data_IF_261047191819
#
_entry.id   IF_261047191819
#
_cell.length_a   1.000
_cell.length_b   1.000
_cell.length_c   1.000
_cell.angle_alpha   90.00
_cell.angle_beta   90.00
_cell.angle_gamma   90.00
#
_symmetry.space_group_name_H-M   'P 1'
#
loop_
_entity.id
_entity.type
_entity.pdbx_description
1 polymer ?
#
# COMPACT_ATOMS: atom_id res chain seq x y z
N UNK A 1 -1.24 -24.54 23.46
CA UNK A 1 -0.91 -25.53 23.66
C UNK A 1 0.04 -25.87 24.15
N UNK A 2 1.27 -25.60 23.27
CA UNK A 2 2.69 -26.18 23.79
C UNK A 2 2.61 -26.14 25.55
N UNK A 3 1.99 -24.98 25.91
CA UNK A 3 2.19 -24.80 27.31
C UNK A 3 1.39 -25.95 28.28
N UNK A 4 0.50 -26.73 27.80
CA UNK A 4 -0.57 -27.22 28.61
C UNK A 4 0.19 -28.37 28.89
N UNK A 5 0.86 -29.40 28.19
CA UNK A 5 1.34 -30.49 28.84
C UNK A 5 2.72 -30.03 30.02
N UNK A 6 3.40 -28.97 29.76
CA UNK A 6 4.09 -28.77 30.65
C UNK A 6 3.89 -27.55 32.14
N UNK A 7 2.56 -27.61 31.76
CA UNK A 7 1.67 -26.58 33.23
C UNK A 7 1.04 -27.71 34.23
N UNK A 8 0.71 -29.11 33.27
CA UNK A 8 0.53 -30.28 34.05
C UNK A 8 1.45 -30.58 35.31
N UNK A 9 3.10 -30.43 34.49
CA UNK A 9 3.84 -31.47 35.36
C UNK A 9 4.88 -30.21 36.51
N UNK A 10 4.46 -28.97 36.37
CA UNK A 10 5.15 -27.47 37.10
C UNK A 10 6.01 -28.45 38.28
N UNK A 11 5.15 -28.85 39.24
CA UNK A 11 5.98 -30.11 40.59
C UNK A 11 7.63 -30.37 40.08
N UNK A 12 7.55 -30.95 39.03
CA UNK A 12 8.36 -31.46 38.54
C UNK A 12 9.58 -31.42 37.58
N UNK A 13 9.79 -29.57 37.37
CA UNK A 13 10.27 -28.77 36.80
C UNK A 13 12.04 -28.97 37.63
N UNK A 14 12.69 -29.45 36.91
CA UNK A 14 14.28 -28.63 36.97
C UNK A 14 14.37 -27.50 36.93
N UNK A 15 15.72 -27.10 37.76
CA UNK A 15 16.18 -25.24 37.34
C UNK A 15 16.30 -25.18 36.13
N UNK A 16 16.80 -25.69 35.11
CA UNK A 16 16.78 -25.40 33.42
C UNK A 16 15.93 -24.95 33.32
N UNK A 17 14.84 -26.14 33.65
CA UNK A 17 13.84 -25.89 32.65
C UNK A 17 12.65 -24.58 33.33
N UNK A 18 12.95 -24.59 34.50
CA UNK A 18 12.21 -23.48 35.31
C UNK A 18 12.88 -22.16 34.39
N UNK A 19 14.32 -21.98 34.38
CA UNK A 19 14.62 -21.13 33.28
C UNK A 19 14.49 -20.69 31.83
N UNK A 20 13.90 -21.98 31.52
CA UNK A 20 13.67 -21.53 29.58
C UNK A 20 12.11 -21.10 30.22
N UNK A 21 11.27 -21.61 30.80
CA UNK A 21 9.49 -21.48 30.98
C UNK A 21 9.98 -19.97 31.38
N UNK A 22 10.58 -19.36 32.51
CA UNK A 22 10.55 -18.17 32.66
C UNK A 22 10.71 -16.64 31.41
N UNK A 23 12.31 -17.41 30.71
CA UNK A 23 12.30 -16.67 29.60
C UNK A 23 10.85 -16.90 28.81
N UNK A 24 10.74 -17.64 27.96
CA UNK A 24 9.53 -18.01 27.55
C UNK A 24 7.94 -17.15 28.19
N UNK A 25 8.13 -17.20 28.79
CA UNK A 25 6.89 -16.07 29.95
C UNK A 25 7.27 -14.71 29.25
N UNK A 26 8.46 -14.42 29.98
CA UNK A 26 8.74 -12.97 29.43
C UNK A 26 9.16 -12.29 28.27
N UNK A 27 9.79 -13.39 27.37
CA UNK A 27 9.52 -12.77 26.02
C UNK A 27 8.25 -13.12 25.39
N UNK A 28 6.91 -13.72 25.65
CA UNK A 28 5.54 -13.61 25.49
C UNK A 28 5.37 -11.99 25.68
N UNK A 29 5.26 -12.07 27.17
CA UNK A 29 4.62 -10.75 27.36
C UNK A 29 5.67 -9.39 26.96
N UNK A 30 6.73 -9.58 26.70
CA UNK A 30 7.69 -8.99 25.60
C UNK A 30 6.84 -8.52 24.42
N UNK A 31 6.50 -9.34 23.67
CA UNK A 31 5.91 -9.31 22.43
C UNK A 31 4.01 -8.26 22.55
N UNK A 32 3.75 -9.06 23.65
CA UNK A 32 2.67 -8.58 23.84
C UNK A 32 2.62 -6.74 24.60
N UNK A 33 3.28 -6.59 25.02
CA UNK A 33 3.59 -5.42 25.72
C UNK A 33 3.76 -3.95 23.85
N UNK A 34 4.97 -5.10 23.90
CA UNK A 34 5.63 -4.33 22.17
C UNK A 34 4.33 -4.03 21.37
N UNK A 35 3.40 -5.12 21.14
CA UNK A 35 2.16 -5.24 20.20
C UNK A 35 2.58 -5.59 18.86
N UNK A 36 4.11 -6.52 18.81
CA UNK A 36 4.42 -6.95 17.78
C UNK A 36 4.62 -6.28 16.35
N UNK A 37 4.34 -6.12 15.38
CA UNK A 37 4.37 -5.30 13.88
C UNK A 37 3.62 -6.04 13.17
N UNK A 38 3.40 -4.96 12.08
CA UNK A 38 2.20 -4.77 11.24
C UNK A 38 2.23 -6.52 10.49
N UNK A 39 3.42 -7.24 9.92
CA UNK A 39 3.62 -7.92 9.13
C UNK A 39 2.78 -9.18 10.17
N UNK A 40 2.04 -10.17 9.24
CA UNK A 40 1.08 -11.06 9.91
C UNK A 40 1.78 -12.60 10.25
N UNK A 41 1.18 -13.28 10.72
CA UNK A 41 1.91 -14.39 11.10
C UNK A 41 2.83 -14.48 12.16
N UNK A 42 2.54 -13.85 12.90
CA UNK A 42 3.47 -13.96 14.70
C UNK A 42 4.94 -14.15 14.58
N UNK A 43 5.87 -13.64 13.33
CA UNK A 43 6.63 -14.30 13.48
C UNK A 43 7.64 -13.84 14.52
N UNK A 44 7.66 -13.03 15.35
CA UNK A 44 8.72 -12.78 16.50
C UNK A 44 8.20 -13.86 17.40
N UNK A 45 7.28 -14.77 17.70
CA UNK A 45 7.11 -16.31 18.13
C UNK A 45 8.48 -17.49 17.41
N UNK A 46 8.91 -16.77 16.17
CA UNK A 46 9.72 -18.16 15.46
C UNK A 46 11.13 -18.08 16.08
N UNK A 47 11.82 -17.35 17.12
CA UNK A 47 12.98 -17.41 18.16
C UNK A 47 12.83 -18.07 19.25
N UNK A 48 11.93 -18.28 19.52
CA UNK A 48 11.23 -19.05 20.70
C UNK A 48 10.24 -20.61 20.22
N UNK A 49 10.00 -20.98 19.40
CA UNK A 49 10.10 -22.09 18.61
C UNK A 49 10.64 -23.06 19.60
N UNK A 50 12.09 -23.26 19.09
CA UNK A 50 13.22 -24.17 18.89
C UNK A 50 13.42 -24.08 20.56
N UNK A 51 12.98 -23.42 21.80
CA UNK A 51 12.78 -24.01 22.87
C UNK A 51 11.46 -24.16 23.33
N UNK A 52 10.36 -24.23 22.80
CA UNK A 52 9.27 -24.63 22.89
C UNK A 52 8.96 -26.18 23.03
N UNK A 53 9.91 -26.59 21.61
CA UNK A 53 9.61 -28.40 21.18
C UNK A 53 10.03 -29.01 22.08
N UNK A 54 11.40 -28.73 23.11
CA UNK A 54 11.95 -29.59 24.04
C UNK A 54 10.95 -29.63 25.41
N UNK A 55 10.44 -28.54 25.71
CA UNK A 55 9.79 -27.84 26.90
C UNK A 55 8.47 -28.91 26.78
N UNK A 56 7.81 -28.89 25.61
CA UNK A 56 6.62 -29.79 24.94
C UNK A 56 6.76 -30.92 25.58
N UNK A 57 7.87 -31.40 25.00
CA UNK A 57 8.26 -33.13 24.67
C UNK A 57 8.61 -33.36 26.24
N UNK A 58 9.22 -32.87 27.08
CA UNK A 58 9.66 -32.84 28.46
C UNK A 58 8.40 -33.54 28.87
N UNK A 59 7.20 -31.90 28.91
CA UNK A 59 6.58 -32.41 29.20
C UNK A 59 5.39 -33.69 29.31
N UNK A 60 5.36 -34.29 28.11
CA UNK A 60 4.66 -35.29 27.47
C UNK A 60 5.44 -36.36 27.96
N UNK A 61 6.79 -36.76 27.83
CA UNK A 61 7.70 -37.37 28.47
C UNK A 61 6.91 -38.02 29.95
N UNK A 62 6.96 -36.75 30.89
CA UNK A 62 6.58 -37.12 32.29
C UNK A 62 4.98 -37.39 32.19
N UNK A 63 4.34 -36.95 31.28
CA UNK A 63 2.65 -36.70 31.78
C UNK A 63 2.20 -38.31 30.65
N UNK A 64 3.05 -38.84 29.79
CA UNK A 64 2.71 -40.47 29.02
C UNK A 64 3.86 -41.42 29.20
N UNK A 65 3.26 -41.82 30.21
CA UNK A 65 4.08 -43.19 30.58
C UNK A 65 4.39 -44.10 29.69
N UNK A 66 3.78 -44.05 28.45
CA UNK A 66 4.04 -44.76 27.04
C UNK A 66 4.47 -44.65 26.26
N UNK A 67 5.64 -45.37 25.82
CA UNK A 67 6.79 -44.15 24.69
C UNK A 67 5.83 -44.13 23.41
N UNK A 68 4.90 -44.91 22.77
CA UNK A 68 3.84 -45.16 21.65
C UNK A 68 3.07 -44.03 22.08
N UNK A 69 2.57 -43.32 23.13
CA UNK A 69 1.61 -41.98 23.11
C UNK A 69 2.55 -41.11 23.00
N UNK A 70 3.79 -41.12 23.59
CA UNK A 70 4.40 -39.56 23.15
C UNK A 70 4.83 -39.30 21.97
N UNK A 71 5.05 -40.23 20.73
CA UNK A 71 5.22 -39.94 19.55
C UNK A 71 3.75 -39.94 19.29
N UNK A 72 2.66 -40.50 19.16
CA UNK A 72 1.34 -40.09 18.56
C UNK A 72 1.30 -38.44 19.76
N UNK A 73 1.31 -38.17 20.60
CA UNK A 73 1.07 -36.64 21.33
C UNK A 73 1.71 -35.63 19.94
N UNK A 74 3.01 -36.22 19.95
CA UNK A 74 3.84 -35.23 19.26
C UNK A 74 3.48 -35.36 17.28
N UNK A 75 3.23 -36.47 17.04
CA UNK A 75 2.80 -36.36 15.59
C UNK A 75 0.87 -35.95 15.99
N UNK A 76 0.28 -35.64 16.27
CA UNK A 76 -0.86 -34.83 16.71
C UNK A 76 -0.80 -33.34 16.77
N UNK A 77 0.49 -33.12 17.61
CA UNK A 77 0.58 -31.37 17.60
C UNK A 77 1.35 -30.80 16.70
N UNK A 78 2.15 -32.06 15.84
CA UNK A 78 2.87 -31.56 14.27
C UNK A 78 1.45 -30.96 13.72
N UNK A 79 1.32 -32.52 13.55
CA UNK A 79 -0.35 -32.35 12.21
C UNK A 79 -1.02 -30.97 12.72
N UNK A 80 -1.52 -30.75 13.38
CA UNK A 80 -2.54 -29.76 14.09
C UNK A 80 -1.71 -28.32 14.05
N UNK A 81 -0.53 -28.26 14.05
CA UNK A 81 0.52 -26.69 13.73
C UNK A 81 0.38 -26.57 12.91
N UNK A 82 0.35 -28.15 11.98
CA UNK A 82 0.79 -27.70 10.13
C UNK A 82 -0.55 -27.24 9.45
N UNK A 83 -1.51 -28.23 10.00
CA UNK A 83 -2.97 -27.95 9.33
C UNK A 83 -3.80 -26.67 9.73
N UNK A 84 -3.71 -26.47 10.97
CA UNK A 84 -4.83 -25.13 11.62
C UNK A 84 -4.60 -24.14 10.95
N UNK A 85 -3.04 -23.37 11.10
CA UNK A 85 -3.09 -22.38 10.59
C UNK A 85 -2.44 -22.47 9.56
N UNK A 86 -2.42 -23.11 7.88
CA UNK A 86 -2.04 -23.71 6.90
C UNK A 86 -2.40 -22.62 6.16
N UNK A 87 -4.11 -22.20 5.93
CA UNK A 87 -4.20 -21.79 4.95
C UNK A 87 -4.16 -20.07 5.42
N UNK A 88 -4.48 -19.58 6.47
CA UNK A 88 -3.69 -18.57 7.34
C UNK A 88 -2.84 -18.09 6.52
N UNK A 89 -1.30 -18.81 6.74
CA UNK A 89 -0.11 -18.55 7.14
C UNK A 89 0.15 -18.75 4.83
N UNK A 90 -0.61 -19.81 4.49
CA UNK A 90 -0.42 -19.37 2.93
C UNK A 90 -0.41 -17.79 2.22
N UNK A 91 -1.98 -17.99 2.92
CA UNK A 91 -2.43 -16.25 2.32
C UNK A 91 -2.12 -15.49 2.33
N UNK A 92 -1.12 -14.97 3.83
CA UNK A 92 -0.76 -13.72 4.31
C UNK A 92 1.13 -13.63 3.45
N UNK A 93 1.04 -15.38 3.35
CA UNK A 93 2.71 -15.44 2.63
C UNK A 93 2.37 -14.99 0.61
N UNK A 94 1.36 -15.52 0.74
CA UNK A 94 1.00 -15.01 -1.21
C UNK A 94 0.84 -13.70 -1.08
N UNK A 95 -0.33 -12.81 -0.32
CA UNK A 95 -0.24 -11.68 -0.50
C UNK A 95 0.96 -10.92 0.06
N UNK A 96 2.28 -11.31 0.70
CA UNK A 96 3.21 -10.41 0.65
C UNK A 96 4.17 -10.75 -0.23
N UNK A 97 4.22 -11.95 -0.93
CA UNK A 97 5.04 -12.12 -2.38
C UNK A 97 4.29 -11.00 -3.34
N UNK A 98 3.51 -11.49 -3.41
CA UNK A 98 2.44 -10.36 -4.42
C UNK A 98 2.88 -8.80 -3.97
N UNK A 99 2.81 -8.32 -2.99
CA UNK A 99 3.29 -6.93 -2.39
C UNK A 99 4.79 -6.84 -3.26
N UNK A 100 5.37 -8.21 -2.63
CA UNK A 100 6.88 -7.30 -2.99
C UNK A 100 7.29 -7.52 -4.68
N UNK A 101 6.43 -8.19 -5.39
CA UNK A 101 6.48 -8.53 -6.80
C UNK A 101 6.00 -7.44 -7.42
N UNK A 102 4.74 -6.79 -7.23
CA UNK A 102 4.34 -5.57 -8.04
C UNK A 102 4.79 -4.53 -7.32
N UNK A 103 5.84 -4.95 -6.50
CA UNK A 103 7.16 -3.40 -5.93
C UNK A 103 8.12 -3.59 -6.83
N UNK A 104 8.60 -4.42 -6.82
CA UNK A 104 9.84 -5.04 -7.94
C UNK A 104 9.39 -4.71 -9.47
N UNK A 105 8.18 -5.28 -10.12
CA UNK A 105 7.52 -4.33 -11.07
C UNK A 105 7.75 -2.89 -11.56
N UNK A 106 7.39 -2.71 -10.03
CA UNK A 106 7.06 -0.74 -10.85
C UNK A 106 8.90 -0.56 -10.42
N UNK A 107 9.55 -1.05 -9.39
CA UNK A 107 11.13 -0.62 -9.80
C UNK A 107 11.51 -0.95 -11.33
N UNK A 108 11.50 -1.92 -11.80
CA UNK A 108 11.94 -2.63 -12.97
C UNK A 108 11.42 -1.67 -14.16
N UNK A 109 10.14 -1.33 -14.16
CA UNK A 109 9.42 -0.64 -14.55
C UNK A 109 9.90 0.91 -14.80
N UNK A 110 10.28 1.45 -13.58
CA UNK A 110 10.83 2.75 -13.08
C UNK A 110 12.47 3.10 -13.84
N UNK A 111 12.97 2.07 -13.85
CA UNK A 111 14.48 2.46 -14.44
C UNK A 111 14.61 1.50 -15.87
N UNK A 112 13.28 1.47 -16.45
CA UNK A 112 13.53 0.94 -18.01
C UNK A 112 12.97 2.18 -18.69
N UNK A 113 12.69 3.36 -17.49
CA UNK A 113 11.89 4.95 -18.34
C UNK A 113 12.46 5.66 -17.37
N UNK A 114 13.02 5.92 -16.85
CA UNK A 114 14.32 6.85 -16.09
C UNK A 114 15.30 6.36 -15.92
N UNK A 115 16.45 7.22 -16.65
CA UNK A 115 17.67 6.53 -16.36
C UNK A 115 18.75 7.96 -15.60
N UNK A 116 17.81 8.65 -15.38
CA UNK A 116 18.92 9.88 -14.74
C UNK A 116 19.03 9.27 -13.08
N UNK A 117 20.36 9.60 -12.65
CA UNK A 117 19.94 9.78 -11.05
C UNK A 117 18.72 10.32 -10.05
N UNK A 118 18.01 9.58 -9.96
CA UNK A 118 16.25 9.98 -9.34
C UNK A 118 16.61 9.55 -8.10
N UNK A 119 15.82 10.21 -7.77
CA UNK A 119 15.27 10.16 -6.18
C UNK A 119 14.06 9.49 -6.03
N UNK A 120 13.79 8.15 -4.90
CA UNK A 120 12.33 7.71 -4.70
C UNK A 120 12.19 7.65 -3.36
N UNK A 121 10.93 8.32 -2.96
CA UNK A 121 10.02 8.03 -1.84
C UNK A 121 9.53 7.10 -1.18
N UNK A 122 9.33 6.15 -0.72
CA UNK A 122 8.65 5.17 -0.39
C UNK A 122 8.05 4.72 1.23
N UNK A 123 6.97 4.10 1.44
CA UNK A 123 6.54 4.15 2.70
C UNK A 123 6.78 2.34 2.82
N UNK A 124 7.07 1.53 2.40
CA UNK A 124 7.65 0.18 2.37
C UNK A 124 9.13 0.14 1.69
N UNK A 125 9.91 0.65 2.42
CA UNK A 125 11.24 0.66 1.88
C UNK A 125 12.02 -0.53 1.02
N UNK A 126 11.46 -1.53 1.94
CA UNK A 126 12.32 -2.94 1.75
C UNK A 126 12.88 -3.55 0.05
N UNK A 127 12.07 -4.01 -0.86
CA UNK A 127 12.56 -4.18 -2.02
C UNK A 127 13.53 -2.86 -3.06
N UNK A 128 12.94 -1.77 -2.75
CA UNK A 128 13.13 -0.54 -3.27
C UNK A 128 14.64 -0.38 -2.85
N UNK A 129 15.13 -0.55 -1.49
CA UNK A 129 16.73 -0.12 -1.06
C UNK A 129 17.59 -1.20 -1.65
N UNK A 130 17.22 -2.17 -1.99
CA UNK A 130 17.94 -3.35 -2.74
C UNK A 130 18.18 -2.93 -3.82
N UNK A 131 17.58 -3.02 -4.70
CA UNK A 131 16.94 -2.91 -6.11
C UNK A 131 17.86 -1.63 -6.74
N UNK A 132 17.45 -0.08 -5.68
CA UNK A 132 17.86 1.12 -6.61
C UNK A 132 19.28 1.21 -5.98
N UNK A 133 20.44 0.51 -5.70
CA UNK A 133 21.38 1.02 -5.59
C UNK A 133 22.34 2.01 -6.57
N UNK A 134 22.72 2.92 -6.26
CA UNK A 134 23.41 4.34 -6.56
C UNK A 134 22.44 5.70 -6.72
N UNK A 135 20.95 5.08 -6.62
CA UNK A 135 19.47 5.81 -6.48
C UNK A 135 19.55 6.41 -5.09
N UNK A 136 19.02 8.03 -4.99
CA UNK A 136 18.47 7.89 -3.09
C UNK A 136 17.07 7.50 -3.28
N UNK A 137 17.42 6.50 -2.43
CA UNK A 137 16.02 5.91 -1.18
C UNK A 137 15.55 6.79 -0.02
N UNK A 138 14.29 6.97 -0.05
CA UNK A 138 13.95 7.86 1.14
C UNK A 138 12.93 7.15 1.59
N UNK A 139 13.03 6.81 2.70
CA UNK A 139 12.09 6.01 3.63
C UNK A 139 11.00 7.09 4.72
N UNK A 140 10.07 6.41 3.91
CA UNK A 140 8.91 7.65 4.30
C UNK A 140 7.76 7.10 6.20
N UNK A 141 8.50 5.99 6.56
CA UNK A 141 8.08 5.50 8.02
C UNK A 141 9.38 6.10 9.15
N UNK A 142 10.60 6.09 8.56
CA UNK A 142 11.85 6.13 8.90
C UNK A 142 11.74 4.63 9.87
N UNK A 143 12.20 3.44 8.83
CA UNK A 143 12.66 2.38 9.60
C UNK A 143 14.12 2.23 9.22
N UNK A 144 14.63 3.01 7.95
CA UNK A 144 15.96 3.37 7.40
C UNK A 144 16.00 4.96 7.83
N UNK A 145 15.43 5.25 7.59
CA UNK A 145 15.82 7.13 7.46
C UNK A 145 16.32 7.75 8.60
N UNK A 146 16.57 8.46 9.06
CA UNK A 146 17.22 8.29 10.30
C UNK A 146 17.27 9.67 11.09
N UNK A 147 16.65 10.52 10.04
CA UNK A 147 16.31 11.86 10.30
C UNK A 147 14.07 11.82 10.58
N UNK A 148 14.14 11.00 10.26
CA UNK A 148 12.59 10.47 10.62
C UNK A 148 12.56 9.64 11.53
N UNK A 149 13.11 9.40 11.57
CA UNK A 149 13.91 8.19 13.39
C UNK A 149 13.32 8.83 14.42
N UNK A 150 14.17 10.10 14.76
CA UNK A 150 14.70 10.47 15.96
C UNK A 150 13.63 12.10 15.64
N UNK A 151 13.33 12.68 14.38
CA UNK A 151 12.81 13.66 14.24
C UNK A 151 11.35 14.02 13.49
N UNK A 152 10.23 12.56 13.72
CA UNK A 152 9.42 12.72 13.58
C UNK A 152 8.30 13.81 13.90
N UNK A 153 7.82 14.24 12.94
CA UNK A 153 6.80 15.22 13.09
C UNK A 153 5.64 14.75 14.11
N UNK A 154 4.83 15.85 14.57
CA UNK A 154 3.70 15.70 15.67
C UNK A 154 3.10 14.78 15.51
N UNK A 155 2.30 14.40 15.92
CA UNK A 155 1.14 13.53 15.54
C UNK A 155 -0.48 14.27 14.84
N UNK A 156 -0.82 14.22 14.18
CA UNK A 156 -1.88 14.92 13.27
C UNK A 156 -3.28 14.27 14.26
N UNK A 157 -3.76 14.93 14.63
CA UNK A 157 -5.58 15.13 15.61
C UNK A 157 -6.29 14.52 13.98
N UNK A 158 -7.35 13.97 14.17
CA UNK A 158 -8.09 12.93 13.67
C UNK A 158 -7.71 12.20 12.31
N UNK A 159 -6.40 12.20 12.57
CA UNK A 159 -5.68 11.46 10.97
C UNK A 159 -5.42 10.14 12.08
N UNK A 160 -6.45 8.98 11.56
CA UNK A 160 -6.72 7.59 11.93
C UNK A 160 -6.00 6.75 10.72
N UNK A 161 -5.22 5.88 11.55
CA UNK A 161 -4.85 4.80 10.07
C UNK A 161 -4.78 3.20 10.96
N UNK A 162 -4.59 2.61 9.67
CA UNK A 162 -4.43 1.01 10.56
C UNK A 162 -3.21 0.75 10.37
N UNK A 163 -1.87 1.07 10.36
CA UNK A 163 -0.49 1.07 10.46
C UNK A 163 -0.35 1.18 11.77
N UNK A 164 0.67 0.03 12.47
CA UNK A 164 1.08 0.97 13.51
C UNK A 164 2.36 1.86 13.68
N UNK A 165 3.02 1.80 12.55
CA UNK A 165 4.30 2.92 12.42
C UNK A 165 3.81 4.29 12.46
N UNK A 166 3.89 4.95 13.68
CA UNK A 166 3.36 6.40 14.00
C UNK A 166 4.20 7.02 13.31
N UNK A 167 5.66 6.78 12.86
CA UNK A 167 6.16 7.65 12.96
C UNK A 167 6.61 8.49 11.40
N UNK A 168 6.66 9.59 10.91
CA UNK A 168 6.92 10.50 9.72
C UNK A 168 7.35 11.46 9.70
N UNK A 169 8.02 12.25 9.06
CA UNK A 169 8.50 13.82 8.68
C UNK A 169 8.06 14.10 7.19
N UNK A 170 6.92 14.34 7.11
CA UNK A 170 6.24 14.68 5.41
C UNK A 170 7.03 16.15 5.00
N UNK A 171 7.18 17.12 6.23
CA UNK A 171 8.41 18.45 5.62
C UNK A 171 9.64 18.21 5.18
N UNK A 172 9.84 17.06 5.90
CA UNK A 172 11.53 16.95 5.39
C UNK A 172 11.76 16.16 3.94
N UNK A 173 10.88 14.99 4.03
CA UNK A 173 10.43 14.04 3.04
C UNK A 173 10.21 15.30 1.53
N UNK A 174 9.21 16.24 1.67
CA UNK A 174 9.05 17.39 0.69
C UNK A 174 10.43 18.46 0.61
N UNK A 175 11.14 19.03 2.13
CA UNK A 175 11.95 19.56 1.27
C UNK A 175 13.38 18.83 0.78
N UNK A 176 13.68 17.63 0.63
CA UNK A 176 14.17 16.93 0.02
C UNK A 176 13.75 16.68 -1.74
N UNK A 177 12.92 17.34 -1.60
CA UNK A 177 12.01 17.31 -3.21
C UNK A 177 12.20 15.85 -4.16
N UNK A 178 11.49 14.48 -3.37
CA UNK A 178 11.88 13.12 -4.34
C UNK A 178 11.44 13.50 -5.52
N UNK A 179 11.67 13.01 -6.91
CA UNK A 179 10.95 12.76 -8.09
C UNK A 179 10.26 12.22 -7.72
N UNK A 180 10.44 10.58 -7.27
CA UNK A 180 8.75 10.29 -7.41
C UNK A 180 8.57 9.73 -5.62
N UNK A 181 7.21 9.61 -5.94
CA UNK A 181 6.92 8.83 -4.59
C UNK A 181 5.72 7.71 -4.67
N UNK A 182 6.62 6.60 -4.06
CA UNK A 182 5.67 5.57 -3.89
C UNK A 182 4.93 5.30 -3.14
N UNK A 183 3.60 5.29 -2.96
CA UNK A 183 2.64 4.38 -1.97
C UNK A 183 2.64 2.95 -1.71
N UNK A 184 2.04 2.38 -0.38
CA UNK A 184 1.98 1.04 -0.53
C UNK A 184 0.46 0.73 -1.24
N UNK A 185 -0.07 1.49 -1.60
CA UNK A 185 -1.79 1.24 -2.51
C UNK A 185 -2.09 1.52 -3.41
N UNK A 186 -0.91 2.69 -3.95
CA UNK A 186 -0.85 3.86 -4.93
C UNK A 186 -1.28 4.88 -4.87
N UNK A 187 -2.85 5.28 -5.66
CA UNK A 187 -3.41 6.46 -5.10
C UNK A 187 -3.99 7.00 -4.12
N UNK A 188 -4.29 5.41 -2.80
CA UNK A 188 -4.51 5.51 -1.61
C UNK A 188 -3.51 5.76 -0.78
N UNK A 189 -3.94 7.01 0.26
CA UNK A 189 -2.68 7.25 0.84
C UNK A 189 -3.33 6.21 2.37
N UNK A 190 -2.86 5.28 2.47
CA UNK A 190 -3.02 4.13 3.54
C UNK A 190 -1.96 4.83 4.87
N UNK A 191 -0.19 4.52 4.65
CA UNK A 191 0.14 4.85 5.47
C UNK A 191 0.14 6.35 6.58
N UNK A 192 0.47 6.74 7.65
CA UNK A 192 0.33 7.61 7.92
C UNK A 192 1.16 8.95 7.71
N UNK A 193 2.77 8.72 6.56
CA UNK A 193 3.15 9.35 6.37
C UNK A 193 2.46 9.72 4.77
N UNK A 194 1.85 8.60 4.23
CA UNK A 194 1.09 8.92 2.99
C UNK A 194 -0.10 10.34 3.31
N UNK A 195 -0.99 9.88 4.13
CA UNK A 195 -2.20 10.79 4.70
C UNK A 195 -1.31 12.29 4.89
N UNK A 196 -0.24 12.21 5.66
CA UNK A 196 -0.02 13.66 5.74
C UNK A 196 0.81 14.25 4.82
N UNK A 197 1.62 13.76 3.74
CA UNK A 197 1.73 14.58 2.61
C UNK A 197 0.66 15.18 2.10
N UNK A 198 -0.45 14.40 1.84
CA UNK A 198 -1.50 15.34 1.60
C UNK A 198 -2.57 16.76 2.07
N UNK A 199 -1.74 16.98 3.46
CA UNK A 199 -2.19 17.74 4.00
C UNK A 199 -0.96 19.25 3.67
N UNK A 200 0.05 18.97 3.01
CA UNK A 200 1.01 19.83 1.98
C UNK A 200 0.58 20.60 0.99
N UNK A 201 -0.59 21.56 0.71
CA UNK A 201 -0.41 22.17 -0.88
C UNK A 201 0.74 21.51 -1.50
N UNK A 202 1.91 21.96 -0.93
CA UNK A 202 2.71 21.70 -1.67
C UNK A 202 2.99 20.24 -2.69
N UNK A 203 2.44 19.00 -1.83
CA UNK A 203 2.38 17.78 -2.48
C UNK A 203 1.67 17.88 -3.47
N UNK A 204 0.32 18.33 -3.14
CA UNK A 204 -1.04 18.45 -3.84
C UNK A 204 -0.64 18.82 -5.42
N UNK A 205 -0.25 20.72 -5.68
CA UNK A 205 0.43 21.18 -6.18
C UNK A 205 1.80 20.70 -7.27
N UNK A 206 2.85 19.80 -6.63
CA UNK A 206 4.07 19.79 -7.17
C UNK A 206 3.73 18.05 -7.70
N UNK A 207 2.68 17.05 -7.19
CA UNK A 207 3.48 15.93 -7.59
C UNK A 207 2.23 15.38 -8.24
N UNK A 208 2.08 14.28 -9.60
CA UNK A 208 0.87 14.00 -10.39
C UNK A 208 1.21 12.38 -10.25
N UNK A 209 0.66 11.62 -10.62
CA UNK A 209 0.48 10.02 -11.02
C UNK A 209 0.93 10.40 -12.43
N UNK A 210 1.48 9.02 -12.38
CA UNK A 210 2.22 8.27 -13.72
C UNK A 210 1.84 6.78 -13.32
N UNK A 211 1.44 6.08 -14.56
CA UNK A 211 0.89 4.65 -14.69
C UNK A 211 1.66 4.06 -15.21
N UNK A 212 1.83 2.50 -14.47
CA UNK A 212 2.69 1.23 -15.27
C UNK A 212 1.74 0.20 -15.80
N UNK A 213 1.46 -0.48 -16.44
CA UNK A 213 0.64 -1.79 -16.21
C UNK A 213 1.37 -2.94 -16.33
N UNK A 214 1.23 -3.73 -15.35
CA UNK A 214 1.75 -4.93 -15.30
C UNK A 214 0.90 -6.02 -14.08
N UNK A 215 0.47 -7.55 -14.20
CA UNK A 215 -0.22 -8.01 -13.41
C UNK A 215 -1.46 -7.91 -13.97
N UNK A 216 -2.04 -7.33 -15.26
CA UNK A 216 -3.13 -6.95 -15.40
C UNK A 216 -3.81 -5.49 -14.76
N UNK A 217 -2.89 -4.63 -13.57
CA UNK A 217 -3.71 -3.66 -13.30
C UNK A 217 -2.83 -2.54 -13.80
N UNK A 218 -3.48 -1.40 -13.50
CA UNK A 218 -1.95 0.15 -13.45
C UNK A 218 -1.43 0.16 -11.63
N UNK A 219 -0.58 0.39 -11.59
CA UNK A 219 0.33 0.98 -10.95
C UNK A 219 0.87 2.18 -10.94
N UNK A 220 0.37 2.82 -9.66
CA UNK A 220 0.45 4.31 -9.66
C UNK A 220 1.73 4.82 -9.05
N UNK A 221 2.54 5.74 -9.53
CA UNK A 221 3.21 6.44 -8.76
C UNK A 221 3.45 7.82 -8.71
N UNK A 222 3.78 8.84 -7.60
CA UNK A 222 3.41 10.30 -8.31
C UNK A 222 5.17 10.55 -8.37
N UNK A 223 4.88 11.38 -9.78
CA UNK A 223 5.80 11.83 -9.87
C UNK A 223 5.75 13.50 -9.83
N UNK A 224 6.89 14.09 -10.04
CA UNK A 224 7.40 15.27 -9.28
C UNK A 224 7.12 15.84 -10.84
N UNK A 225 6.55 17.17 -11.31
CA UNK A 225 6.08 17.41 -11.96
C UNK A 225 6.53 19.19 -11.78
N UNK A 226 6.20 19.52 -11.08
CA UNK A 226 6.77 20.91 -10.68
C UNK A 226 7.85 21.00 -9.54
N UNK A 227 8.32 22.19 -9.20
CA UNK A 227 9.27 22.18 -7.90
C UNK A 227 8.54 22.34 -6.69
N UNK A 228 8.83 22.13 -5.52
CA UNK A 228 8.48 21.87 -4.42
C UNK A 228 8.63 23.63 -4.25
N UNK A 229 7.51 24.43 -3.87
CA UNK A 229 7.79 25.83 -3.29
C UNK A 229 7.21 26.28 -2.60
N UNK A 230 7.63 27.56 -1.56
CA UNK A 230 6.79 28.26 -0.61
C UNK A 230 7.24 27.34 0.18
N UNK A 231 6.40 27.85 1.72
CA UNK A 231 6.35 27.32 3.18
C UNK A 231 5.59 25.93 3.38
N UNK A 232 6.68 24.95 3.83
CA UNK A 232 5.74 23.80 4.11
C UNK A 232 4.91 23.76 5.87
N UNK A 233 3.73 23.85 5.40
CA UNK A 233 2.92 23.93 6.30
C UNK A 233 1.89 22.92 5.86
N UNK A 234 1.15 22.56 7.02
CA UNK A 234 -0.10 21.78 7.12
C UNK A 234 -0.71 23.00 6.94
N UNK A 235 -1.43 22.86 5.91
CA UNK A 235 -2.49 24.21 5.95
C UNK A 235 -4.11 23.40 5.96
N UNK A 236 -3.89 22.34 5.67
CA UNK A 236 -5.47 21.23 4.72
C UNK A 236 -6.00 21.11 5.87
N UNK A 237 -7.36 20.61 5.74
CA UNK A 237 -8.12 19.97 7.13
C UNK A 237 -7.89 18.46 7.38
N UNK A 238 -7.07 17.71 7.99
CA UNK A 238 -7.08 16.42 8.00
C UNK A 238 -8.67 15.74 7.59
N UNK A 239 -10.16 16.24 7.74
CA UNK A 239 -10.90 15.43 7.65
C UNK A 239 -11.19 14.96 5.82
N UNK A 240 -10.38 16.60 5.10
CA UNK A 240 -10.44 15.99 3.75
C UNK A 240 -9.80 14.56 3.36
N UNK A 241 -8.34 14.30 4.10
CA UNK A 241 -7.78 13.22 3.77
C UNK A 241 -8.61 11.85 3.92
N UNK A 242 -9.53 11.70 5.54
CA UNK A 242 -10.28 11.15 6.03
C UNK A 242 -11.74 10.60 4.62
N UNK A 243 -12.60 11.97 4.67
CA UNK A 243 -12.78 11.82 3.37
C UNK A 243 -12.81 10.58 2.00
N UNK A 244 -11.61 11.69 1.49
CA UNK A 244 -10.64 11.17 0.44
C UNK A 244 -10.34 9.38 0.26
N UNK A 245 -9.75 9.21 1.59
CA UNK A 245 -9.25 7.37 1.98
C UNK A 245 -10.63 6.42 1.54
N UNK A 246 -11.74 7.20 2.90
CA UNK A 246 -12.68 6.52 2.97
C UNK A 246 -14.01 6.32 1.57
N UNK A 247 -13.29 7.51 0.67
CA UNK A 247 -14.36 7.40 -0.75
C UNK A 247 -13.78 6.31 -1.82
N UNK A 248 -12.22 6.11 -1.63
CA UNK A 248 -11.88 4.93 -2.04
C UNK A 248 -11.66 3.65 -1.86
N UNK A 249 -12.08 3.57 -0.51
CA UNK A 249 -12.50 2.21 0.14
C UNK A 249 -13.98 2.10 -0.32
N UNK A 250 -14.73 2.94 -0.22
CA UNK A 250 -16.38 2.56 -0.37
C UNK A 250 -15.88 2.03 -1.93
N UNK A 251 -15.74 2.75 -2.78
CA UNK A 251 -15.59 2.36 -3.94
C UNK A 251 -15.04 0.98 -4.28
N UNK A 252 -13.83 0.88 -3.73
CA UNK A 252 -13.87 -0.71 -3.80
C UNK A 252 -14.21 -1.91 -3.16
N UNK A 253 -14.99 -1.67 -2.44
CA UNK A 253 -16.13 -2.30 -1.91
C UNK A 253 -17.49 -2.37 -2.76
N UNK A 254 -17.79 -1.40 -3.89
CA UNK A 254 -18.60 -1.31 -4.93
C UNK A 254 -19.67 -0.54 -4.17
N UNK A 255 -19.74 0.39 -3.15
CA UNK A 255 -20.91 0.83 -2.87
C UNK A 255 -21.00 2.59 -2.84
N UNK A 256 -21.20 3.01 -4.19
CA UNK A 256 -21.54 3.89 -4.98
C UNK A 256 -21.53 5.06 -4.45
N UNK A 257 -22.94 4.71 -3.89
CA UNK A 257 -23.67 5.99 -3.03
C UNK A 257 -22.96 6.65 -1.89
N UNK A 258 -22.43 5.72 -0.81
CA UNK A 258 -21.65 6.29 0.04
C UNK A 258 -20.47 6.56 -0.36
N UNK A 259 -19.48 6.40 -1.33
CA UNK A 259 -18.44 6.38 -2.06
C UNK A 259 -18.58 8.07 -2.72
N UNK A 260 -19.26 8.38 -3.49
CA UNK A 260 -19.91 9.83 -3.89
C UNK A 260 -20.12 10.47 -2.60
N UNK A 261 -21.00 10.35 -1.69
CA UNK A 261 -20.59 11.13 -0.81
C UNK A 261 -19.16 11.46 -0.31
N UNK A 262 -19.03 10.36 0.80
CA UNK A 262 -17.40 10.47 0.68
C UNK A 262 -16.24 11.72 0.32
N UNK A 263 -16.54 11.42 -1.42
CA UNK A 263 -15.40 12.48 -2.33
C UNK A 263 -16.48 13.97 -2.39
N UNK A 264 -17.50 13.94 -2.42
CA UNK A 264 -18.11 15.28 -2.31
C UNK A 264 -17.80 16.17 -1.24
N UNK A 265 -17.82 15.47 0.14
CA UNK A 265 -17.45 15.83 1.25
C UNK A 265 -15.57 16.30 1.32
N UNK A 266 -14.84 15.30 0.39
CA UNK A 266 -13.34 15.32 -0.27
C UNK A 266 -13.36 17.14 -0.93
N UNK A 267 -14.17 16.66 -1.67
CA UNK A 267 -14.36 18.23 -2.84
C UNK A 267 -14.54 19.35 -2.04
N UNK A 268 -15.50 19.35 -1.26
CA UNK A 268 -15.76 20.56 -0.34
C UNK A 268 -14.12 21.20 0.40
N UNK A 269 -13.59 20.19 1.29
CA UNK A 269 -12.74 20.59 1.77
C UNK A 269 -11.39 20.78 1.37
N UNK A 270 -11.30 20.39 -0.29
CA UNK A 270 -9.91 19.89 -1.18
C UNK A 270 -9.70 21.98 -0.78
N UNK A 271 -8.21 22.17 -0.99
CA UNK A 271 -7.83 23.48 -0.91
C UNK A 271 -7.49 24.11 -2.74
N UNK A 272 -7.75 25.23 -2.75
CA UNK A 272 -7.08 25.03 -4.12
C UNK A 272 -5.33 25.78 -4.21
N UNK A 273 -5.56 25.19 -5.54
CA UNK A 273 -6.29 24.71 -6.87
C UNK A 273 -6.88 23.16 -6.18
N UNK A 274 -7.95 22.78 -6.78
CA UNK A 274 -8.68 21.32 -6.31
C UNK A 274 -7.48 19.93 -6.89
N UNK A 275 -7.47 19.60 -5.50
CA UNK A 275 -6.73 18.52 -6.01
C UNK A 275 -7.43 17.23 -7.35
N UNK A 276 -6.98 16.94 -8.20
CA UNK A 276 -7.71 16.35 -9.59
C UNK A 276 -8.15 14.89 -9.39
N UNK A 277 -7.46 14.17 -8.75
CA UNK A 277 -8.27 13.32 -8.20
C UNK A 277 -9.27 13.03 -7.01
N UNK A 278 -9.73 13.44 -6.80
CA UNK A 278 -11.38 13.71 -6.47
C UNK A 278 -12.42 14.15 -7.56
N UNK A 279 -12.19 14.42 -8.04
CA UNK A 279 -12.90 15.10 -9.49
C UNK A 279 -12.87 13.36 -10.32
N UNK A 280 -11.71 13.51 -10.61
CA UNK A 280 -11.41 12.01 -11.44
C UNK A 280 -12.20 10.82 -11.02
N UNK A 281 -12.30 10.85 -9.55
CA UNK A 281 -13.26 9.30 -8.65
C UNK A 281 -14.32 9.65 -8.82
N UNK A 282 -14.72 11.01 -8.39
CA UNK A 282 -16.69 11.41 -8.88
C UNK A 282 -16.90 11.12 -10.28
N UNK A 283 -15.98 11.70 -11.48
CA UNK A 283 -16.36 11.37 -12.95
C UNK A 283 -16.31 9.64 -12.63
N UNK A 284 -15.30 8.64 -12.72
CA UNK A 284 -15.57 7.29 -12.45
C UNK A 284 -16.34 6.77 -11.85
N UNK A 285 -17.18 7.44 -11.09
CA UNK A 285 -18.47 6.63 -9.83
C UNK A 285 -19.70 6.61 -11.41
N UNK A 286 -19.93 8.04 -11.83
CA UNK A 286 -20.72 8.44 -13.44
C UNK A 286 -20.54 7.22 -14.32
N UNK A 287 -19.15 6.57 -14.53
CA UNK A 287 -19.34 5.55 -15.41
C UNK A 287 -19.10 3.85 -15.09
N UNK A 288 -19.24 4.10 -13.50
CA UNK A 288 -19.74 2.97 -12.94
C UNK A 288 -21.32 2.78 -12.67
N UNK A 289 -21.71 3.75 -13.01
CA UNK A 289 -23.55 4.09 -13.21
C UNK A 289 -23.95 3.81 -14.69
N UNK A 290 -23.15 4.25 -15.40
CA UNK A 290 -23.38 4.16 -17.12
C UNK A 290 -23.77 5.53 -17.57
N UNK A 291 -23.82 6.62 -16.56
CA UNK A 291 -23.53 7.38 -16.94
C UNK A 291 -22.53 8.41 -18.05
N UNK A 292 -22.53 7.64 -19.09
CA UNK A 292 -20.78 7.94 -19.65
C UNK A 292 -21.41 9.83 -20.29
N UNK A 293 -23.05 10.51 -20.44
CA UNK A 293 -22.21 12.08 -20.91
C UNK A 293 -21.45 12.85 -19.42
N UNK A 294 -22.02 12.25 -18.62
CA UNK A 294 -21.45 12.87 -17.15
C UNK A 294 -20.70 12.73 -17.04
N UNK A 295 -19.86 11.32 -17.24
CA UNK A 295 -18.55 11.33 -16.98
C UNK A 295 -17.65 11.88 -18.05
N UNK A 296 -17.91 11.94 -19.16
CA UNK A 296 -17.42 12.84 -20.26
C UNK A 296 -17.02 13.89 -20.10
N UNK A 297 -18.20 14.57 -19.89
CA UNK A 297 -18.05 16.42 -19.51
C UNK A 297 -17.25 16.69 -18.05
N UNK A 298 -17.09 15.47 -17.15
CA UNK A 298 -16.59 15.92 -16.23
C UNK A 298 -14.86 15.61 -16.58
N UNK A 299 -14.81 14.69 -17.20
CA UNK A 299 -13.18 14.37 -17.89
C UNK A 299 -12.79 15.57 -18.50
N UNK A 300 -13.62 15.94 -19.33
CA UNK A 300 -13.09 17.44 -20.06
C UNK A 300 -13.06 18.54 -19.29
N UNK A 301 -13.63 18.47 -17.85
CA UNK A 301 -13.19 19.60 -17.15
C UNK A 301 -12.02 19.67 -16.67
N UNK A 302 -11.53 18.14 -16.65
CA UNK A 302 -10.62 17.97 -15.42
C UNK A 302 -9.20 17.78 -16.22
N UNK A 303 -9.24 17.52 -17.22
CA UNK A 303 -7.91 17.99 -18.14
C UNK A 303 -7.66 19.68 -19.04
N UNK A 304 -9.22 20.33 -18.16
CA UNK A 304 -9.27 21.94 -18.96
C UNK A 304 -8.33 22.66 -17.47
N UNK A 305 -8.88 22.06 -15.95
CA UNK A 305 -8.30 22.04 -14.73
C UNK A 305 -7.02 21.60 -14.80
N UNK A 306 -6.47 20.75 -15.57
CA UNK A 306 -5.04 20.31 -14.88
C UNK A 306 -4.36 19.53 -15.84
N UNK A 307 -3.82 19.87 -17.20
CA UNK A 307 -3.21 18.77 -18.01
C UNK A 307 -2.47 18.16 -17.77
N UNK A 308 -1.64 17.85 -16.63
CA UNK A 308 -1.00 16.70 -15.95
C UNK A 308 -1.85 15.46 -15.87
N UNK A 309 -2.84 15.45 -15.56
CA UNK A 309 -3.75 13.96 -15.02
C UNK A 309 -4.32 13.11 -15.86
N UNK A 310 -3.10 12.17 -16.31
CA UNK A 310 -3.04 11.26 -17.28
C UNK A 310 -4.25 10.11 -17.49
N UNK A 311 -4.79 9.84 -16.60
CA UNK A 311 -5.99 9.40 -16.44
C UNK A 311 -7.43 9.66 -16.78
N UNK A 312 -7.56 11.13 -16.78
CA UNK A 312 -8.61 11.64 -17.32
C UNK A 312 -8.44 11.72 -19.18
N UNK A 313 -7.12 11.65 -19.45
CA UNK A 313 -6.69 12.15 -21.44
C UNK A 313 -6.42 10.52 -21.22
N UNK A 314 -6.30 9.38 -21.04
CA UNK A 314 -6.55 7.91 -21.25
C UNK A 314 -8.07 7.34 -21.41
N UNK A 315 -9.13 7.92 -20.33
CA UNK A 315 -10.62 7.55 -20.13
C UNK A 315 -11.31 8.41 -20.92
N UNK A 316 -10.86 9.32 -21.89
CA UNK A 316 -10.75 10.41 -22.96
C UNK A 316 -10.72 9.40 -24.35
N UNK A 317 -9.04 9.02 -24.63
CA UNK A 317 -9.47 8.37 -25.54
C UNK A 317 -10.08 7.37 -25.50
N UNK A 318 -10.12 6.60 -24.65
CA UNK A 318 -10.89 4.94 -25.04
C UNK A 318 -12.60 5.74 -25.27
N UNK A 319 -12.97 6.26 -24.68
CA UNK A 319 -14.01 7.22 -25.03
C UNK A 319 -13.97 7.75 -26.42
N UNK A 320 -13.61 8.41 -26.96
CA UNK A 320 -13.38 9.30 -28.14
C UNK A 320 -13.29 7.81 -29.49
N UNK A 321 -12.06 7.14 -29.09
CA UNK A 321 -11.61 5.57 -29.95
C UNK A 321 -13.15 4.56 -30.15
N UNK A 322 -13.49 4.27 -29.20
CA UNK A 322 -14.02 3.44 -28.81
C UNK A 322 -16.12 3.71 -28.71
N UNK A 323 -16.46 4.57 -28.30
CA UNK A 323 -17.72 4.87 -27.97
C UNK A 323 -18.51 5.86 -28.82
N UNK A 324 -17.35 7.14 -29.51
CA UNK A 324 -18.12 8.09 -29.90
C UNK A 324 -17.47 8.41 -31.16
N UNK A 325 -16.10 7.50 -31.79
CA UNK A 325 -15.59 6.97 -33.15
C UNK A 325 -15.19 8.31 -33.13
N UNK A 326 -14.62 9.13 -32.86
CA UNK A 326 -13.76 10.37 -33.40
C UNK A 326 -12.51 10.36 -33.36
N UNK A 327 -11.91 10.21 -34.41
CA UNK A 327 -10.14 9.77 -34.91
C UNK A 327 -9.81 10.76 -34.39
N UNK A 328 -10.26 12.12 -34.28
CA UNK A 328 -9.17 13.68 -34.50
C UNK A 328 -9.20 13.47 -32.90
N UNK A 329 -10.17 13.87 -32.25
CA UNK A 329 -10.16 13.45 -30.88
C UNK A 329 -9.37 12.68 -30.09
N UNK A 330 -9.37 11.64 -30.44
CA UNK A 330 -8.58 10.41 -30.07
C UNK A 330 -7.04 10.79 -30.26
N UNK A 331 -7.02 11.26 -31.57
CA UNK A 331 -5.61 10.99 -31.68
C UNK A 331 -4.93 12.80 -30.85
N UNK A 332 -5.20 13.62 -30.47
CA UNK A 332 -5.21 14.81 -29.72
C UNK A 332 -5.02 13.98 -28.07
N UNK A 333 -6.00 12.81 -27.62
CA UNK A 333 -5.85 12.98 -25.97
C UNK A 333 -4.28 12.09 -26.24
N UNK A 334 -4.24 10.46 -27.63
CA UNK A 334 -3.13 9.89 -27.35
C UNK A 334 -1.71 11.18 -27.32
N UNK A 335 -1.28 12.23 -28.46
CA UNK A 335 -0.73 12.84 -28.45
C UNK A 335 -0.07 13.48 -26.92
N UNK A 336 -0.83 14.01 -26.29
CA UNK A 336 -0.95 14.27 -24.38
C UNK A 336 -0.54 12.95 -23.59
N UNK A 337 -1.19 11.93 -23.91
CA UNK A 337 -0.53 10.99 -23.24
C UNK A 337 0.91 10.91 -23.52
N UNK A 338 1.40 10.37 -24.97
CA UNK A 338 2.95 10.43 -25.25
C UNK A 338 3.87 11.49 -24.51
N UNK A 339 3.09 12.67 -24.66
CA UNK A 339 4.11 13.92 -23.40
C UNK A 339 4.21 13.49 -22.01
N UNK A 340 2.97 12.73 -21.23
CA UNK A 340 2.94 12.38 -20.02
C UNK A 340 3.43 10.94 -19.59
N UNK A 341 3.14 10.03 -20.76
CA UNK A 341 3.38 8.33 -19.97
C UNK A 341 3.60 8.15 -21.66
N UNK A 342 4.85 7.91 -22.16
CA UNK A 342 4.66 7.59 -23.51
C UNK A 342 4.99 6.07 -23.85
N UNK A 343 5.71 5.22 -22.43
CA UNK A 343 6.01 3.94 -22.51
C UNK A 343 4.38 3.05 -22.38
N UNK A 344 3.44 4.15 -21.88
CA UNK A 344 2.12 3.26 -21.35
C UNK A 344 0.83 3.13 -22.76
N UNK A 345 1.31 4.44 -23.69
CA UNK A 345 0.74 4.43 -24.93
C UNK A 345 0.24 3.17 -25.68
N UNK A 346 1.64 2.22 -26.17
CA UNK A 346 1.39 0.84 -26.60
C UNK A 346 0.70 0.09 -25.95
N UNK A 347 0.46 -0.37 -24.78
CA UNK A 347 -0.39 -1.02 -24.26
C UNK A 347 -2.14 -0.57 -24.16
N UNK A 348 -2.27 0.83 -24.60
CA UNK A 348 -3.37 1.49 -24.56
C UNK A 348 -4.21 1.11 -26.66
N UNK A 349 -3.30 1.35 -27.12
CA UNK A 349 -3.71 1.13 -28.28
C UNK A 349 -3.67 -0.37 -28.85
N UNK A 350 -2.91 -0.90 -28.18
CA UNK A 350 -3.22 -2.29 -27.88
C UNK A 350 -5.02 -3.21 -27.86
N UNK A 351 -4.93 -2.16 -27.06
CA UNK A 351 -6.46 -2.67 -25.98
C UNK A 351 -7.78 -2.30 -26.60
N UNK A 352 -7.66 -1.12 -27.44
CA UNK A 352 -7.72 -0.08 -27.95
C UNK A 352 -8.33 -0.94 -29.36
N UNK A 353 -7.60 -1.64 -30.33
CA UNK A 353 -7.69 -2.91 -31.28
C UNK A 353 -8.10 -3.58 -30.66
N UNK A 354 -8.19 -4.72 -29.87
CA UNK A 354 -8.69 -5.70 -29.64
C UNK A 354 -10.24 -5.48 -29.26
N UNK A 355 -10.76 -3.83 -28.48
CA UNK A 355 -11.99 -4.11 -28.18
C UNK A 355 -12.98 -3.44 -29.10
N UNK A 356 -12.27 -2.67 -29.95
CA UNK A 356 -12.96 -2.60 -31.42
C UNK A 356 -13.15 -4.09 -32.06
N UNK A 357 -12.23 -4.73 -32.46
CA UNK A 357 -12.54 -6.23 -32.95
C UNK A 357 -13.87 -7.16 -31.50
N UNK A 358 -13.98 -7.12 -30.70
CA UNK A 358 -15.06 -7.42 -29.73
C UNK A 358 -16.34 -6.59 -30.00
N UNK A 359 -16.29 -5.69 -30.50
CA UNK A 359 -17.82 -4.86 -30.84
C UNK A 359 -18.30 -5.57 -32.44
N UNK A 360 -17.50 -5.28 -32.60
CA UNK A 360 -17.98 -5.84 -34.38
C UNK A 360 -17.85 -7.69 -34.41
N UNK A 361 -17.92 -8.18 -33.25
CA UNK A 361 -18.47 -9.42 -33.61
C UNK A 361 -19.23 -9.68 -32.41
#
# INVERSE_FOLDING_TARGET
>A
LFLIPLLLVVRKWTSSIRAVVLFLIVYILYIIIIGGDVLKVHRFFVPILPLMIPVTLFGLVIFLKKRYLIWLGAFFLLGWQLYFPRQHVISFHHSEKMLVKNMDEMIVNLLAVDHSDFSLAVSTVGIAGYRLIGHRVIDLLGLTDSTIARHPEEPIDKLSTTWKETKYNSKYVLSLQPDYILFSTALKPSAPAERALFLYPQFLNSYRTIGFVYGGAINDIYKRFHPVTGELKRTIDPEFVQSYNSGLNQMSAGRLQASSASFQKAWSLCPEPKYPYVLYHLARLEMMKKNYRDYYQMLNELVKRDSLIYYAYKDLLLLEANLYNNPDKAAEYRERLLALVPWYVPGLDSFIIESRKRINK
#
